data_IF_607728236979
#
_entry.id   IF_607728236979
#
_cell.length_a   1.000
_cell.length_b   1.000
_cell.length_c   1.000
_cell.angle_alpha   90.00
_cell.angle_beta   90.00
_cell.angle_gamma   90.00
#
_symmetry.space_group_name_H-M   'P 1'
#
loop_
_entity.id
_entity.type
_entity.pdbx_description
1 polymer ?
#
# COMPACT_ATOMS: atom_id res chain seq x y z
N UNK A 1 -18.99 3.58 8.18
CA UNK A 1 -18.23 3.44 7.47
C UNK A 1 -17.30 3.02 7.85
N UNK A 2 -16.28 1.76 7.83
CA UNK A 2 -15.25 1.58 8.27
C UNK A 2 -14.01 2.16 7.45
N UNK A 3 -12.94 2.76 8.35
CA UNK A 3 -12.04 3.98 8.00
C UNK A 3 -10.83 2.77 7.41
N UNK A 4 -10.62 3.04 5.79
CA UNK A 4 -9.64 2.74 5.61
C UNK A 4 -8.28 3.09 5.71
N UNK A 5 -6.99 2.62 6.13
CA UNK A 5 -5.39 2.86 6.48
C UNK A 5 -5.04 4.20 6.05
N UNK A 6 -4.94 4.29 4.60
CA UNK A 6 -4.98 5.52 3.81
C UNK A 6 -5.78 6.39 4.05
N UNK A 7 -6.82 6.65 4.69
CA UNK A 7 -7.37 7.94 5.16
C UNK A 7 -6.44 8.73 6.18
N UNK A 8 -5.68 8.06 6.63
CA UNK A 8 -4.28 8.56 7.59
C UNK A 8 -3.27 8.63 7.13
N UNK A 9 -2.95 8.64 6.03
CA UNK A 9 -1.37 8.87 5.33
C UNK A 9 -1.29 10.60 4.63
N UNK A 10 0.00 11.09 4.73
CA UNK A 10 0.14 11.92 4.20
C UNK A 10 1.50 11.71 2.99
N UNK A 11 1.37 12.53 1.90
CA UNK A 11 2.60 12.29 0.97
C UNK A 11 2.40 11.31 0.02
N UNK A 12 0.77 10.97 0.61
CA UNK A 12 0.57 9.34 -0.54
C UNK A 12 0.98 9.60 -1.70
N UNK A 13 1.55 8.06 -2.12
CA UNK A 13 1.99 8.00 -3.39
C UNK A 13 0.79 7.10 -3.76
N UNK A 14 0.00 7.30 -5.22
CA UNK A 14 -0.77 5.96 -5.81
C UNK A 14 0.27 5.15 -6.70
N UNK A 15 -0.26 4.00 -6.46
CA UNK A 15 0.70 2.88 -7.38
C UNK A 15 -0.24 2.29 -8.32
N UNK A 16 -1.24 1.89 -7.80
CA UNK A 16 -1.77 1.05 -8.93
C UNK A 16 -3.32 0.69 -7.87
N UNK A 17 -4.68 0.88 -9.05
CA UNK A 17 -5.64 0.19 -8.81
C UNK A 17 -6.40 -0.75 -9.49
N UNK A 18 -6.84 -1.86 -9.08
CA UNK A 18 -7.93 -2.68 -10.00
C UNK A 18 -8.61 -2.12 -10.86
N UNK A 19 -9.41 -2.34 -11.69
CA UNK A 19 -10.08 -2.35 -12.80
C UNK A 19 -11.13 -1.34 -11.75
N UNK A 20 -11.41 -0.22 -12.10
CA UNK A 20 -11.70 1.10 -11.60
C UNK A 20 -13.60 0.81 -12.08
N UNK A 21 -14.31 0.18 -12.96
CA UNK A 21 -15.36 0.12 -13.74
C UNK A 21 -16.17 -1.19 -12.87
N UNK A 22 -15.69 -1.75 -11.97
CA UNK A 22 -16.02 -3.24 -10.87
C UNK A 22 -16.46 -2.53 -9.82
N UNK A 23 -17.61 -3.13 -9.26
CA UNK A 23 -18.11 -2.64 -8.04
C UNK A 23 -17.42 -3.20 -6.99
N UNK A 24 -16.26 -3.76 -6.89
CA UNK A 24 -15.14 -4.02 -6.19
C UNK A 24 -13.84 -3.84 -6.65
N UNK A 25 -13.21 -2.74 -5.72
CA UNK A 25 -11.97 -2.12 -6.15
C UNK A 25 -10.97 -1.99 -5.25
N UNK A 26 -9.49 -2.38 -5.50
CA UNK A 26 -8.46 -2.61 -5.00
C UNK A 26 -7.92 -1.54 -5.06
N UNK A 27 -7.15 -0.47 -4.20
CA UNK A 27 -6.04 0.54 -4.47
C UNK A 27 -4.43 0.18 -3.19
N UNK A 28 -3.88 0.43 -4.34
CA UNK A 28 -2.41 -0.10 -3.60
C UNK A 28 -1.89 1.46 -3.47
N UNK A 29 -1.26 1.87 -2.63
CA UNK A 29 -0.95 3.11 -2.00
C UNK A 29 0.21 3.04 -1.27
N UNK A 30 1.06 4.32 -1.12
CA UNK A 30 2.17 4.20 -0.50
C UNK A 30 2.19 5.71 0.70
N UNK A 31 2.60 6.13 1.89
CA UNK A 31 2.59 7.22 2.25
C UNK A 31 3.35 6.85 3.73
N UNK A 32 3.45 8.15 4.55
CA UNK A 32 3.25 7.91 6.09
C UNK A 32 2.15 8.09 6.56
N UNK A 33 1.92 7.25 7.98
CA UNK A 33 1.41 7.72 8.78
C UNK A 33 1.56 8.75 9.83
N UNK A 34 1.05 9.10 10.83
CA UNK A 34 1.46 10.11 11.66
C UNK A 34 2.10 10.14 12.69
N UNK A 35 3.13 8.83 12.62
CA UNK A 35 4.27 8.14 13.66
C UNK A 35 5.48 8.40 12.55
N UNK A 36 5.44 8.97 11.02
CA UNK A 36 6.15 9.48 10.34
C UNK A 36 6.87 7.56 10.29
N UNK A 37 5.93 6.38 10.12
CA UNK A 37 6.17 5.28 9.41
C UNK A 37 5.94 5.77 8.18
N UNK A 38 6.99 4.50 7.51
CA UNK A 38 6.68 4.47 6.25
C UNK A 38 5.48 2.87 5.69
N UNK A 39 4.31 3.34 5.04
CA UNK A 39 2.93 2.25 5.21
C UNK A 39 2.89 2.01 3.60
N UNK A 40 2.91 0.83 3.49
CA UNK A 40 2.54 0.52 1.81
C UNK A 40 1.05 -0.23 2.44
N UNK A 41 0.29 0.12 1.78
CA UNK A 41 -1.27 -0.33 2.19
C UNK A 41 -2.27 -0.92 0.42
N UNK A 42 -2.99 -1.65 0.69
CA UNK A 42 -4.06 -2.29 0.06
C UNK A 42 -5.53 -1.93 0.75
N UNK A 43 -6.41 -0.71 0.05
CA UNK A 43 -7.75 -0.77 0.51
C UNK A 43 -8.57 -1.07 -0.77
N UNK A 44 -9.67 -2.34 0.00
CA UNK A 44 -10.66 -2.64 -0.39
C UNK A 44 -11.76 -2.19 0.09
N UNK A 45 -12.43 -1.77 -1.46
CA UNK A 45 -13.49 -1.22 -1.98
C UNK A 45 -14.83 -1.83 -2.14
N UNK A 46 -15.70 -2.53 -1.56
CA UNK A 46 -16.62 -2.51 -1.90
C UNK A 46 -17.95 -1.86 -1.59
N UNK A 47 -18.34 -1.36 -3.24
CA UNK A 47 -19.34 -0.44 -3.61
C UNK A 47 -20.80 -0.86 -3.22
N UNK A 48 -20.83 -1.86 -3.33
CA UNK A 48 -22.19 -2.22 -3.26
C UNK A 48 -22.31 -3.27 -1.85
N UNK A 49 -21.66 -3.51 -1.23
CA UNK A 49 -21.77 -3.94 0.43
C UNK A 49 -20.33 -3.14 1.31
N UNK A 50 -20.74 -1.80 1.37
CA UNK A 50 -19.12 -1.11 2.07
C UNK A 50 -19.28 -1.16 3.76
N UNK A 51 -19.87 -2.52 4.00
CA UNK A 51 -19.50 -2.77 5.27
C UNK A 51 -18.14 -3.72 4.86
N UNK A 52 -18.12 -4.70 3.73
CA UNK A 52 -17.24 -5.01 4.01
C UNK A 52 -15.50 -4.50 3.10
N UNK A 53 -15.66 -3.25 3.50
CA UNK A 53 -14.67 -2.37 3.46
C UNK A 53 -13.20 -2.13 4.13
N UNK A 54 -12.29 -3.21 3.59
CA UNK A 54 -11.25 -3.68 4.42
C UNK A 54 -10.04 -2.96 4.06
N UNK A 55 -8.43 -3.24 4.32
CA UNK A 55 -7.45 -2.89 4.20
C UNK A 55 -6.20 -3.78 5.04
N UNK A 56 -4.71 -4.00 3.50
CA UNK A 56 -4.05 -4.61 4.44
C UNK A 56 -2.48 -3.63 4.36
N UNK A 57 -2.14 -3.76 5.41
CA UNK A 57 -0.69 -2.66 5.12
C UNK A 57 0.77 -3.08 5.83
N UNK A 58 1.61 -2.90 5.17
CA UNK A 58 2.88 -3.20 5.66
C UNK A 58 3.56 -1.91 6.10
N UNK A 59 4.23 -1.62 7.40
CA UNK A 59 4.46 -0.63 7.84
C UNK A 59 5.42 -1.05 8.05
N UNK A 60 6.97 0.01 7.52
CA UNK A 60 8.31 -0.14 8.12
C UNK A 60 8.58 1.28 8.99
N UNK A 61 9.45 0.69 10.06
CA UNK A 61 9.81 1.76 10.71
C UNK A 61 10.59 2.57 10.37
N UNK A 62 10.52 4.10 11.26
CA UNK A 62 11.57 4.76 10.84
C UNK A 62 12.69 4.80 10.02
N UNK A 63 13.13 4.18 11.66
CA UNK A 63 14.97 3.93 11.20
C UNK A 63 15.40 3.20 10.21
N UNK A 64 14.83 2.15 9.52
CA UNK A 64 15.06 1.25 8.33
C UNK A 64 14.73 1.96 7.54
N UNK A 65 13.18 2.60 7.22
CA UNK A 65 13.15 3.34 6.17
C UNK A 65 13.71 4.64 6.23
N UNK A 66 14.43 5.11 6.73
CA UNK A 66 15.27 6.65 6.86
C UNK A 66 17.02 5.44 6.05
N UNK A 67 17.31 4.62 6.57
CA UNK A 67 18.38 3.74 6.41
C UNK A 67 18.35 3.68 4.60
N UNK A 68 16.83 3.21 4.20
CA UNK A 68 16.98 3.03 2.83
C UNK A 68 17.06 4.73 1.74
N UNK A 69 16.19 5.66 2.71
CA UNK A 69 16.37 6.74 1.71
C UNK A 69 17.75 7.00 1.64
N UNK A 70 19.06 6.50 2.64
CA UNK A 70 20.28 7.19 2.29
C UNK A 70 20.83 6.52 1.29
N UNK A 71 21.06 4.72 1.58
CA UNK A 71 21.17 4.28 0.38
C UNK A 71 20.77 4.41 -0.72
N UNK A 72 19.56 4.72 -1.30
CA UNK A 72 19.15 5.81 -2.30
C UNK A 72 19.61 6.80 -2.79
N UNK A 73 19.87 7.66 -1.95
CA UNK A 73 20.51 8.89 -2.20
C UNK A 73 19.47 9.70 -2.22
N UNK A 74 18.47 9.51 -1.82
CA UNK A 74 16.77 10.57 -1.16
C UNK A 74 16.99 10.97 -0.41
N UNK A 75 15.61 12.13 -0.37
CA UNK A 75 15.51 12.86 1.15
C UNK A 75 14.14 11.43 1.79
N UNK A 76 14.58 11.50 2.89
CA UNK A 76 13.50 10.31 3.47
C UNK A 76 12.09 10.96 3.62
N UNK A 77 11.60 12.20 2.89
CA UNK A 77 10.24 12.52 2.73
C UNK A 77 9.88 12.15 0.85
N UNK A 78 10.80 11.62 0.07
CA UNK A 78 10.72 11.48 -0.94
C UNK A 78 10.69 10.03 -1.18
N UNK A 79 10.53 8.70 -0.10
CA UNK A 79 10.37 7.31 -0.16
C UNK A 79 8.88 7.17 -0.75
N UNK A 80 7.95 7.71 -0.72
CA UNK A 80 6.71 7.50 -1.24
C UNK A 80 7.00 7.29 -2.99
N UNK A 81 7.54 8.82 -3.35
CA UNK A 81 7.26 8.82 -4.77
C UNK A 81 8.47 7.76 -5.28
N UNK A 82 9.82 7.64 -4.56
CA UNK A 82 10.79 6.44 -4.98
C UNK A 82 9.81 5.47 -5.23
N UNK A 83 8.96 4.83 -4.47
CA UNK A 83 8.47 3.67 -4.51
C UNK A 83 7.28 3.52 -5.73
N UNK A 84 7.13 4.52 -5.76
CA UNK A 84 5.70 4.90 -7.03
C UNK A 84 6.71 4.64 -8.20
N UNK A 85 7.49 5.04 -8.25
CA UNK A 85 8.42 5.63 -9.97
C UNK A 85 8.87 3.86 -9.72
N UNK A 86 9.55 3.17 -8.82
CA UNK A 86 10.37 1.83 -9.13
C UNK A 86 9.28 0.80 -9.66
N UNK A 87 7.77 1.01 -9.00
CA UNK A 87 6.72 0.34 -9.51
C UNK A 87 6.02 0.46 -10.83
N UNK A 88 6.64 1.63 -11.47
CA UNK A 88 6.31 2.17 -12.49
C UNK A 88 5.54 1.06 -13.82
N UNK A 89 6.33 0.23 -14.25
CA UNK A 89 6.23 -1.13 -15.37
C UNK A 89 4.57 -1.64 -14.67
N UNK A 90 3.96 -1.89 -13.78
CA UNK A 90 3.03 -2.19 -13.16
C UNK A 90 1.81 -1.17 -13.46
N UNK A 91 1.99 -0.27 -13.87
CA UNK A 91 0.73 0.65 -14.20
C UNK A 91 0.40 0.35 -15.84
N UNK A 92 1.46 -0.37 -16.40
CA UNK A 92 1.11 -0.58 -17.87
C UNK A 92 0.50 -1.63 -18.32
N UNK A 93 -0.36 -2.28 -17.26
CA UNK A 93 -1.39 -3.26 -17.09
C UNK A 93 -2.35 -2.44 -17.36
N UNK A 94 -3.24 -3.10 -18.77
CA UNK A 94 -4.70 -2.69 -18.86
C UNK A 94 -5.70 -3.21 -18.11
N UNK A 95 -6.52 -2.90 -17.80
CA UNK A 95 -7.68 -3.40 -16.70
C UNK A 95 -6.77 -4.35 -15.62
N UNK A 96 -6.22 -4.19 -14.88
CA UNK A 96 -6.02 -5.03 -13.53
C UNK A 96 -6.78 -5.25 -12.91
N UNK A 97 -6.54 -6.35 -12.35
CA UNK A 97 -7.78 -7.46 -11.45
C UNK A 97 -7.04 -7.44 -10.26
N UNK A 98 -7.35 -7.49 -9.14
CA UNK A 98 -7.56 -7.83 -7.60
C UNK A 98 -5.88 -8.33 -7.88
N UNK A 99 -5.46 -9.52 -8.26
CA UNK A 99 -4.71 -10.08 -8.26
C UNK A 99 -3.52 -9.43 -8.72
N UNK A 100 -3.51 -8.45 -10.14
CA UNK A 100 -2.31 -7.81 -10.28
C UNK A 100 -1.87 -6.78 -9.03
N UNK A 101 -2.75 -5.88 -8.15
CA UNK A 101 -2.74 -5.53 -6.82
C UNK A 101 -1.67 -6.08 -5.87
N UNK A 102 -2.34 -7.22 -5.55
CA UNK A 102 -1.83 -8.08 -4.65
C UNK A 102 -0.54 -8.47 -5.10
N UNK A 103 -0.14 -8.93 -6.31
CA UNK A 103 1.59 -9.43 -6.73
C UNK A 103 2.05 -8.29 -6.87
N UNK A 104 1.50 -7.06 -6.96
CA UNK A 104 2.41 -5.37 -6.54
C UNK A 104 2.51 -5.50 -5.39
N UNK A 105 1.61 -5.24 -4.40
CA UNK A 105 1.74 -5.29 -2.94
C UNK A 105 3.06 -6.45 -2.65
N UNK A 106 2.92 -7.85 -2.92
CA UNK A 106 3.93 -9.06 -2.59
C UNK A 106 5.32 -8.22 -3.36
N UNK A 107 5.51 -7.74 -4.45
CA UNK A 107 6.84 -7.55 -5.03
C UNK A 107 7.15 -6.23 -3.97
N UNK A 108 6.52 -5.08 -3.63
CA UNK A 108 6.89 -4.06 -3.20
C UNK A 108 7.64 -4.94 -1.43
N UNK A 109 6.55 -5.56 -0.80
CA UNK A 109 7.59 -6.19 0.66
C UNK A 109 8.08 -7.33 0.09
N UNK A 110 8.70 -7.76 -0.97
CA UNK A 110 9.66 -8.54 -1.38
C UNK A 110 11.05 -7.79 -1.43
N UNK A 111 11.06 -6.44 -2.42
CA UNK A 111 11.97 -5.28 -2.27
C UNK A 111 12.49 -4.76 -0.72
N UNK A 112 11.11 -4.17 -0.08
CA UNK A 112 11.44 -4.13 1.45
C UNK A 112 12.19 -5.07 1.58
N UNK A 113 12.65 -6.51 2.24
CA UNK A 113 13.51 -7.48 2.53
C UNK A 113 14.93 -7.13 2.12
N UNK A 114 14.63 -7.42 0.87
CA UNK A 114 15.94 -7.12 0.15
C UNK A 114 16.61 -5.87 0.30
N UNK A 115 16.13 -4.81 0.53
CA UNK A 115 16.74 -3.52 1.25
C UNK A 115 16.74 -3.77 2.56
N UNK A 116 16.62 -4.95 3.64
CA UNK A 116 16.86 -5.25 4.71
C UNK A 116 15.87 -4.57 5.52
N UNK A 117 14.84 -4.24 5.21
CA UNK A 117 13.61 -3.28 6.21
C UNK A 117 12.57 -4.26 6.48
N UNK A 118 12.79 -4.00 8.04
CA UNK A 118 11.80 -4.87 8.97
C UNK A 118 10.43 -4.07 8.79
N UNK A 119 9.27 -4.74 8.71
CA UNK A 119 7.90 -4.12 8.43
C UNK A 119 6.71 -5.23 9.25
N UNK A 120 5.94 -4.53 9.45
CA UNK A 120 4.60 -5.30 10.37
C UNK A 120 3.81 -5.41 9.77
N UNK A 121 2.86 -6.24 9.50
CA UNK A 121 1.49 -6.26 8.73
C UNK A 121 0.39 -5.77 9.57
N UNK A 122 -0.56 -4.64 9.29
CA UNK A 122 -1.38 -4.51 9.82
C UNK A 122 -2.79 -4.52 9.19
N UNK A 123 -4.17 -5.22 9.40
CA UNK A 123 -5.05 -5.27 8.83
C UNK A 123 -6.39 -4.70 9.63
N UNK A 124 -7.15 -4.05 8.98
CA UNK A 124 -8.62 -4.41 9.41
C UNK A 124 -9.87 -5.26 8.93
N UNK A 125 -10.98 -4.78 9.62
CA UNK A 125 -11.35 -6.14 9.22
C UNK A 125 -13.16 -6.02 9.07
N UNK A 126 -13.60 -6.50 7.82
CA UNK A 126 -14.84 -6.69 7.73
C UNK A 126 -16.12 -7.09 8.82
N UNK A 127 -17.19 -6.88 8.60
CA UNK A 127 -18.16 -8.54 9.34
C UNK A 127 -17.77 -9.66 9.08
N UNK A 128 -17.88 -10.63 10.20
CA UNK A 128 -17.25 -11.92 10.33
C UNK A 128 -16.04 -12.23 10.38
N UNK A 129 -15.05 -10.94 10.33
CA UNK A 129 -13.87 -11.20 10.12
C UNK A 129 -13.53 -10.97 9.05
N UNK A 130 -13.95 -10.95 8.23
CA UNK A 130 -13.30 -10.31 6.78
C UNK A 130 -12.21 -9.84 6.62
N UNK A 131 -11.36 -10.23 5.54
CA UNK A 131 -10.15 -9.34 5.21
C UNK A 131 -9.97 -9.68 3.96
N UNK A 132 -9.46 -8.45 3.42
CA UNK A 132 -8.72 -8.33 2.16
C UNK A 132 -6.97 -8.84 2.61
N UNK A 133 -6.96 -9.74 1.88
CA UNK A 133 -5.63 -10.37 1.85
C UNK A 133 -4.80 -10.54 3.10
#
# INVERSE_FOLDING_TARGET
>A
MSKHISDTLYRVGHIMSSDEDQPIVMDLLVGFNFSDELVIVIDFFDYEEPAYNCSTAAIVNTDDARIMARRHNIAYSQLPRFITECMSEWRDIINPGLNNVRDCFKEITECLLDEGCRFRIKRTHGPNDYICC
#
